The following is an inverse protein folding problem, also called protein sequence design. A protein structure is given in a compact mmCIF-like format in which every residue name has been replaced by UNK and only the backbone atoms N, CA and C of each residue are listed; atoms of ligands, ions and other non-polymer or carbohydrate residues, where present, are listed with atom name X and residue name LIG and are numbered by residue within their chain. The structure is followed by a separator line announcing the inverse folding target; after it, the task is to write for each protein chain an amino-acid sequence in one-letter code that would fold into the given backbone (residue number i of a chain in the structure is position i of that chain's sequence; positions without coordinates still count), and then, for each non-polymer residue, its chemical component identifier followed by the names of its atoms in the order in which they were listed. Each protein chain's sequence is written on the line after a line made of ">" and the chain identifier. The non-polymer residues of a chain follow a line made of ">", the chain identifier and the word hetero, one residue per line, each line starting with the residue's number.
data_IF_086367313491
#
_entry.id   IF_086367313491
#
_cell.length_a   1.000
_cell.length_b   1.000
_cell.length_c   1.000
_cell.angle_alpha   90.00
_cell.angle_beta   90.00
_cell.angle_gamma   90.00
#
_symmetry.space_group_name_H-M   'P 1'
#
loop_
_entity.id
_entity.type
_entity.pdbx_description
1 polymer ?
#
# COMPACT_ATOMS: atom_id res chain seq x y z
N UNK A 1 16.33 28.92 8.21
CA UNK A 1 15.17 27.73 8.84
C UNK A 1 15.30 26.81 7.25
N UNK A 2 15.80 25.37 7.32
CA UNK A 2 15.49 24.99 6.58
C UNK A 2 13.74 24.29 6.44
N UNK A 3 13.44 24.88 4.96
CA UNK A 3 12.06 24.43 4.94
C UNK A 3 11.89 22.76 4.97
N UNK A 4 11.46 22.08 6.07
CA UNK A 4 11.75 20.50 5.90
C UNK A 4 11.12 20.18 4.60
N UNK A 5 11.36 19.25 3.79
CA UNK A 5 10.68 18.73 2.42
C UNK A 5 9.34 18.59 2.98
N UNK A 6 7.95 18.65 2.34
CA UNK A 6 7.07 18.15 2.88
C UNK A 6 6.78 17.00 1.96
N UNK A 7 6.65 15.91 2.68
CA UNK A 7 6.29 14.50 2.36
C UNK A 7 4.86 14.03 2.09
N UNK A 8 4.54 13.38 1.36
CA UNK A 8 2.96 13.06 0.94
C UNK A 8 2.87 11.72 0.86
N UNK A 9 1.32 11.06 1.16
CA UNK A 9 1.37 9.82 0.92
C UNK A 9 0.18 9.59 -0.23
N UNK A 10 0.39 8.70 -1.11
CA UNK A 10 -0.71 8.39 -2.86
C UNK A 10 -2.43 8.98 -2.06
N UNK A 11 -2.45 9.47 -0.94
CA UNK A 11 -3.83 9.66 -0.41
C UNK A 11 -3.87 11.10 -1.12
N UNK A 12 -3.16 11.73 -0.98
CA UNK A 12 -3.06 13.32 -1.11
C UNK A 12 -3.05 13.80 -2.70
N UNK A 13 -3.34 12.56 -3.54
CA UNK A 13 -3.44 12.84 -5.07
C UNK A 13 -4.65 12.77 -5.58
N UNK A 14 -5.34 12.36 -4.84
CA UNK A 14 -7.21 12.39 -4.85
C UNK A 14 -7.77 12.90 -3.83
N UNK A 15 -7.40 13.63 -3.05
CA UNK A 15 -7.74 14.90 -2.18
C UNK A 15 -7.53 16.06 -2.57
N UNK A 16 -8.90 16.78 -1.97
CA UNK A 16 -8.71 18.62 -2.34
C UNK A 16 -7.27 19.47 -2.39
N UNK A 17 -6.68 20.22 -3.52
CA UNK A 17 -5.71 20.72 -3.55
C UNK A 17 -5.29 21.63 -1.99
N UNK A 18 -6.58 22.29 -1.84
CA UNK A 18 -6.85 23.24 -0.78
C UNK A 18 -6.58 22.54 0.46
N UNK A 19 -7.12 21.18 0.59
CA UNK A 19 -7.07 20.64 2.00
C UNK A 19 -5.79 20.36 2.18
N UNK A 20 -5.33 19.52 1.29
CA UNK A 20 -3.24 18.95 1.08
C UNK A 20 -2.31 20.55 1.08
N UNK A 21 -2.61 21.49 0.77
CA UNK A 21 -2.06 22.61 1.36
C UNK A 21 -2.34 22.91 2.65
N UNK A 22 -3.35 23.02 3.22
CA UNK A 22 -3.44 23.33 4.46
C UNK A 22 -2.91 22.38 5.50
N UNK A 23 -2.92 21.16 5.15
CA UNK A 23 -2.08 20.46 6.26
C UNK A 23 -0.79 20.08 6.27
N UNK A 24 -0.54 20.87 5.47
CA UNK A 24 1.13 21.03 5.14
C UNK A 24 1.96 22.06 5.71
N UNK A 25 0.86 23.45 5.44
CA UNK A 25 0.93 24.73 5.87
C UNK A 25 1.84 25.24 6.62
N UNK A 26 2.98 25.01 7.04
CA UNK A 26 3.72 25.65 8.09
C UNK A 26 2.98 27.16 8.85
N UNK A 27 2.27 27.88 8.33
CA UNK A 27 2.06 29.05 9.08
C UNK A 27 0.31 28.92 9.17
N UNK A 28 -0.08 27.45 9.25
CA UNK A 28 -1.34 27.29 9.30
C UNK A 28 -1.45 27.54 10.94
N UNK A 29 -2.83 27.62 11.43
CA UNK A 29 -2.94 27.58 13.05
C UNK A 29 -2.82 26.52 13.57
N UNK A 30 -2.76 26.26 14.82
CA UNK A 30 -3.13 25.38 15.52
C UNK A 30 -4.19 25.03 16.31
N UNK A 31 -4.86 24.36 15.82
CA UNK A 31 -6.31 24.42 15.95
C UNK A 31 -6.89 23.10 16.34
N UNK A 32 -7.34 22.88 17.95
CA UNK A 32 -7.84 21.71 18.21
C UNK A 32 -8.60 20.74 17.12
N UNK A 33 -8.40 19.52 16.91
CA UNK A 33 -9.47 19.04 15.65
C UNK A 33 -10.60 18.62 16.28
N UNK A 34 -11.17 19.19 14.92
CA UNK A 34 -12.96 18.46 15.72
C UNK A 34 -13.10 17.26 15.30
N UNK A 35 -13.76 16.87 16.77
CA UNK A 35 -13.79 15.27 16.48
C UNK A 35 -14.56 14.60 15.26
N UNK A 36 -14.03 12.90 15.04
CA UNK A 36 -14.52 13.05 13.37
C UNK A 36 -15.94 12.59 13.83
N UNK A 37 -16.25 12.13 12.24
CA UNK A 37 -17.56 11.62 12.39
C UNK A 37 -18.02 10.43 12.79
N UNK A 38 -18.51 10.06 13.53
CA UNK A 38 -18.80 8.28 13.76
C UNK A 38 -18.91 7.58 13.06
N UNK A 39 -19.45 7.60 11.58
CA UNK A 39 -19.76 7.22 10.71
C UNK A 39 -18.27 6.99 9.77
N UNK A 40 -17.42 8.16 9.86
CA UNK A 40 -16.01 7.65 9.29
C UNK A 40 -14.99 6.96 9.75
N UNK A 41 -15.25 6.98 11.69
CA UNK A 41 -14.22 6.18 12.15
C UNK A 41 -14.98 4.88 12.13
N UNK A 42 -16.23 4.65 12.52
CA UNK A 42 -16.46 3.30 11.73
C UNK A 42 -15.97 2.67 10.30
N UNK A 43 -16.19 3.42 9.79
CA UNK A 43 -16.00 2.99 7.84
C UNK A 43 -13.72 2.63 7.89
N UNK A 44 -13.09 3.69 8.86
CA UNK A 44 -11.56 2.97 8.87
C UNK A 44 -11.60 1.77 9.75
N UNK A 45 -12.31 2.11 11.10
CA UNK A 45 -11.70 0.69 11.67
C UNK A 45 -12.38 -0.66 11.59
N UNK A 46 -13.57 -0.99 10.42
CA UNK A 46 -14.05 -1.71 9.39
C UNK A 46 -12.92 -2.13 8.26
N UNK A 47 -11.99 -0.90 8.04
CA UNK A 47 -11.17 -1.26 6.57
C UNK A 47 -10.14 -1.96 7.28
N UNK A 48 -9.88 -1.27 8.68
CA UNK A 48 -8.60 -1.94 9.63
C UNK A 48 -8.86 -3.42 9.77
N UNK A 49 -10.08 -3.80 10.22
CA UNK A 49 -10.00 -5.38 10.37
C UNK A 49 -10.36 -5.97 9.18
N UNK A 50 -10.88 -5.43 8.08
CA UNK A 50 -10.92 -6.04 7.00
C UNK A 50 -9.62 -6.46 6.29
N UNK A 51 -8.09 -5.56 6.14
CA UNK A 51 -7.17 -5.87 6.07
C UNK A 51 -6.54 -6.63 6.93
N UNK A 52 -6.77 -6.94 8.87
CA UNK A 52 -6.18 -7.76 8.85
C UNK A 52 -6.81 -8.95 9.04
N UNK A 53 -7.73 -9.72 8.84
CA UNK A 53 -8.45 -10.63 8.18
C UNK A 53 -7.71 -11.19 7.16
N UNK A 54 -7.87 -10.57 6.35
CA UNK A 54 -7.10 -11.39 5.08
C UNK A 54 -5.47 -11.68 5.01
N UNK A 55 -5.14 -10.38 5.93
CA UNK A 55 -3.53 -10.71 5.92
C UNK A 55 -3.46 -11.92 6.94
N UNK A 56 -4.11 -12.09 8.16
CA UNK A 56 -4.13 -13.30 8.62
C UNK A 56 -4.64 -14.35 8.04
N UNK A 57 -5.34 -14.31 7.34
CA UNK A 57 -5.72 -15.87 6.25
C UNK A 57 -4.49 -15.92 5.46
N UNK A 58 -3.93 -15.28 4.66
CA UNK A 58 -3.12 -15.34 3.80
C UNK A 58 -1.91 -15.84 4.50
N UNK A 59 -1.64 -15.21 5.58
CA UNK A 59 -0.53 -16.08 6.36
C UNK A 59 -0.19 -17.06 6.33
N UNK A 60 -1.57 -18.19 6.78
CA UNK A 60 -1.49 -19.44 6.91
C UNK A 60 -1.39 -20.50 5.68
N UNK A 61 -1.41 -19.79 4.35
CA UNK A 61 -1.34 -20.27 3.38
C UNK A 61 0.51 -20.68 2.82
N UNK A 62 0.70 -19.32 3.90
CA UNK A 62 2.37 -19.22 3.36
C UNK A 62 3.43 -20.29 4.72
N UNK A 63 4.46 -20.45 4.24
CA UNK A 63 5.21 -21.37 4.92
C UNK A 63 6.20 -20.02 5.56
N UNK A 64 6.09 -20.43 7.38
CA UNK A 64 6.71 -19.05 8.31
C UNK A 64 7.89 -18.67 7.60
N UNK A 65 8.85 -19.25 6.62
CA UNK A 65 10.15 -19.02 5.96
C UNK A 65 9.87 -18.01 4.77
N UNK A 66 8.31 -17.87 4.02
CA UNK A 66 8.36 -17.05 3.36
C UNK A 66 7.72 -16.41 3.66
N UNK A 67 7.29 -16.05 4.70
CA UNK A 67 6.39 -14.33 5.38
C UNK A 67 7.06 -14.02 6.54
N UNK A 68 7.18 -12.64 6.64
CA UNK A 68 7.46 -11.57 7.12
C UNK A 68 6.34 -10.44 7.62
N UNK A 69 6.07 -10.18 9.00
CA UNK A 69 5.24 -9.30 9.03
C UNK A 69 5.69 -8.03 9.99
N UNK A 70 5.72 -7.14 8.89
CA UNK A 70 6.29 -5.71 10.12
C UNK A 70 5.63 -6.01 11.07
N UNK A 71 5.80 -5.29 12.32
CA UNK A 71 5.39 -4.73 13.50
C UNK A 71 4.26 -3.68 12.90
N UNK A 72 3.36 -3.65 13.71
CA UNK A 72 2.27 -2.19 13.53
C UNK A 72 2.22 -1.35 14.36
N UNK A 73 2.57 -1.73 15.70
CA UNK A 73 2.72 -0.52 16.92
C UNK A 73 4.36 -0.60 17.22
N UNK A 74 5.15 -0.58 16.00
CA UNK A 74 6.79 -0.51 15.93
C UNK A 74 6.85 1.08 15.91
N UNK A 75 7.91 1.99 16.06
CA UNK A 75 8.12 3.60 15.01
C UNK A 75 7.94 3.62 13.86
N UNK A 76 8.08 4.69 13.17
CA UNK A 76 7.63 4.62 11.87
C UNK A 76 9.85 4.24 11.45
N UNK A 77 10.44 4.46 11.70
CA UNK A 77 12.13 4.17 11.60
C UNK A 77 12.08 2.95 11.75
N UNK A 78 11.42 2.09 12.82
CA UNK A 78 11.89 0.46 12.70
C UNK A 78 10.92 -0.36 12.17
N UNK A 79 9.88 0.28 11.88
CA UNK A 79 8.89 -0.62 10.96
C UNK A 79 10.00 -0.32 8.75
N UNK A 80 10.19 0.94 9.23
CA UNK A 80 10.79 0.93 7.64
C UNK A 80 12.18 0.09 7.51
N UNK A 81 13.36 0.01 9.05
CA UNK A 81 14.41 -0.56 8.90
C UNK A 81 13.94 -2.44 8.65
N UNK A 82 12.62 -2.46 9.73
CA UNK A 82 12.34 -4.22 9.58
C UNK A 82 11.76 -4.53 8.02
N UNK A 83 11.25 -3.63 7.51
CA UNK A 83 10.77 -4.07 5.86
C UNK A 83 11.93 -3.61 4.68
N UNK A 84 12.83 -3.22 5.03
CA UNK A 84 13.98 -2.97 4.23
C UNK A 84 15.02 -4.57 4.68
N UNK A 85 15.08 -4.59 5.86
CA UNK A 85 15.86 -5.99 5.94
C UNK A 85 14.87 -7.12 5.59
N UNK A 86 13.98 -7.13 5.42
CA UNK A 86 13.07 -8.27 4.72
C UNK A 86 13.45 -8.17 3.07
N UNK A 87 12.99 -7.49 2.93
CA UNK A 87 13.04 -7.10 1.05
C UNK A 87 14.86 -7.36 0.69
N UNK A 88 15.39 -7.04 1.41
CA UNK A 88 16.77 -7.16 1.46
C UNK A 88 17.28 -8.92 1.31
N UNK A 89 16.74 -9.40 2.54
CA UNK A 89 16.97 -10.95 2.78
C UNK A 89 15.61 -11.88 2.17
N UNK A 90 15.40 -11.10 0.93
CA UNK A 90 14.57 -12.06 -0.49
C UNK A 90 12.86 -12.81 -0.24
N UNK A 91 12.85 -11.87 1.44
CA UNK A 91 11.52 -12.62 1.78
C UNK A 91 10.02 -12.86 0.46
N UNK A 92 9.58 -13.82 0.18
CA UNK A 92 8.74 -14.07 -0.52
C UNK A 92 7.58 -12.73 -0.14
N UNK A 93 7.01 -12.86 0.80
CA UNK A 93 5.66 -12.13 1.30
C UNK A 93 6.23 -10.80 2.36
N UNK A 94 5.96 -9.43 2.32
CA UNK A 94 6.62 -8.59 3.78
C UNK A 94 4.86 -7.99 3.70
N UNK A 95 3.97 -8.72 4.87
CA UNK A 95 2.63 -8.03 5.32
C UNK A 95 3.05 -6.54 6.18
N UNK A 96 2.32 -5.40 5.73
CA UNK A 96 2.16 -4.33 7.18
C UNK A 96 3.45 -3.46 6.40
N UNK A 97 4.18 -3.57 5.06
CA UNK A 97 5.80 -3.32 4.61
C UNK A 97 5.50 -1.30 4.62
N UNK A 98 6.16 -0.62 5.36
CA UNK A 98 6.69 0.48 5.04
C UNK A 98 7.99 0.97 4.45
N UNK A 99 7.84 2.14 3.64
CA UNK A 99 8.97 2.25 2.78
C UNK A 99 9.86 2.96 3.34
N UNK A 100 11.27 3.56 2.85
CA UNK A 100 11.91 4.69 2.97
C UNK A 100 11.20 5.86 2.36
N UNK A 101 11.14 6.94 3.31
CA UNK A 101 10.98 8.43 3.31
C UNK A 101 11.66 8.75 1.96
N UNK A 102 11.26 8.95 0.71
CA UNK A 102 11.44 9.33 -0.61
C UNK A 102 11.29 11.17 -0.49
N UNK A 103 12.79 11.56 -0.05
CA UNK A 103 12.74 12.61 0.59
C UNK A 103 13.18 13.89 -0.83
N UNK A 104 13.97 13.31 -1.77
CA UNK A 104 14.20 14.01 -3.00
C UNK A 104 12.52 14.15 -4.06
N UNK A 105 11.97 13.30 -3.65
CA UNK A 105 10.21 13.25 -4.76
C UNK A 105 9.24 13.59 -3.95
N UNK A 106 9.75 13.97 -2.30
CA UNK A 106 8.47 14.28 -1.56
C UNK A 106 7.51 13.37 -1.16
N UNK A 107 7.70 11.53 -1.15
CA UNK A 107 7.09 10.39 -0.74
C UNK A 107 7.15 10.13 0.29
N UNK A 108 6.13 9.51 0.89
CA UNK A 108 6.15 8.63 2.04
C UNK A 108 5.09 7.33 1.41
N UNK A 109 4.60 6.35 2.23
CA UNK A 109 3.96 5.25 2.56
C UNK A 109 4.32 3.81 2.32
N UNK A 110 3.21 3.32 1.98
CA UNK A 110 3.84 1.29 2.02
C UNK A 110 2.19 0.93 1.52
N UNK A 111 2.27 -0.46 1.90
CA UNK A 111 1.63 -1.57 0.90
C UNK A 111 1.07 -2.56 2.37
N UNK A 112 -0.43 -2.90 1.73
CA UNK A 112 -0.55 -4.10 3.01
C UNK A 112 0.26 -5.58 2.44
N UNK A 113 0.58 -5.33 1.57
CA UNK A 113 1.62 -6.69 1.22
C UNK A 113 3.02 -6.01 -0.20
N UNK A 114 4.08 -6.57 0.42
CA UNK A 114 4.92 -6.54 -0.68
C UNK A 114 5.23 -7.66 -0.94
N UNK A 115 4.93 -8.40 -2.42
CA UNK A 115 5.29 -9.73 -3.11
C UNK A 115 6.81 -9.67 -4.02
N UNK A 116 7.69 -10.80 -3.64
CA UNK A 116 8.58 -10.72 -4.60
C UNK A 116 8.29 -11.32 -5.84
N UNK A 117 8.97 -10.84 -6.62
CA UNK A 117 9.07 -10.91 -7.87
C UNK A 117 10.33 -11.72 -8.12
N UNK A 118 10.79 -12.51 -10.20
CA UNK A 118 11.85 -12.84 -10.59
C UNK A 118 12.85 -11.68 -10.35
N UNK A 119 12.11 -10.19 -10.50
CA UNK A 119 12.65 -8.73 -11.18
C UNK A 119 12.78 -7.71 -9.82
N UNK A 120 11.87 -8.20 -8.96
CA UNK A 120 12.32 -7.02 -7.54
C UNK A 120 10.55 -7.41 -6.91
N UNK A 121 9.99 -6.13 -6.42
CA UNK A 121 8.94 -6.40 -5.70
C UNK A 121 7.77 -5.34 -5.79
N UNK A 122 6.84 -6.06 -5.71
CA UNK A 122 5.21 -5.37 -6.17
C UNK A 122 4.90 -5.00 -5.21
N UNK A 123 4.00 -4.17 -5.14
CA UNK A 123 3.10 -4.16 -4.19
C UNK A 123 1.57 -4.74 -4.19
N UNK A 124 0.80 -4.90 -3.16
CA UNK A 124 -0.67 -5.55 -3.39
C UNK A 124 -1.48 -4.64 -1.95
N UNK A 125 -2.27 -4.38 -2.54
CA UNK A 125 -3.02 -3.59 -1.60
C UNK A 125 -4.48 -4.55 -1.19
N UNK A 126 -4.54 -4.00 -0.17
CA UNK A 126 -6.34 -4.80 0.59
C UNK A 126 -7.19 -3.81 1.04
N UNK A 127 -8.24 -3.90 -0.28
CA UNK A 127 -9.30 -3.18 0.10
C UNK A 127 -10.87 -3.78 0.63
N UNK A 128 -11.74 -2.40 1.15
CA UNK A 128 -13.06 -3.20 1.34
C UNK A 128 -13.81 -2.21 0.77
N UNK A 129 -13.88 -2.54 -0.95
CA UNK A 129 -14.78 -2.51 -1.55
C UNK A 129 -14.79 -3.04 -2.99
N UNK A 130 -15.83 -3.22 -3.64
CA UNK A 130 -15.84 -3.86 -4.51
C UNK A 130 -14.69 -3.43 -5.75
N UNK A 131 -14.21 -4.15 -6.63
CA UNK A 131 -12.77 -3.71 -7.38
C UNK A 131 -13.31 -5.15 -8.58
N UNK A 132 -14.75 -5.62 -8.88
CA UNK A 132 -14.98 -6.11 -10.10
C UNK A 132 -16.58 -6.40 -9.74
N UNK A 133 -16.88 -5.99 -11.44
CA UNK A 133 -18.55 -6.41 -11.69
C UNK A 133 -18.46 -7.45 -12.66
N UNK A 134 -19.40 -8.15 -12.37
CA UNK A 134 -20.01 -9.44 -12.87
C UNK A 134 -19.67 -8.78 -14.77
N UNK A 135 -19.08 -9.51 -15.57
CA UNK A 135 -18.97 -9.07 -17.03
C UNK A 135 -17.27 -10.50 -17.15
N UNK A 136 -16.82 -9.77 -18.04
CA UNK A 136 -15.41 -10.64 -18.77
C UNK A 136 -14.38 -10.09 -18.79
N UNK A 137 -12.70 -10.34 -18.70
CA UNK A 137 -11.67 -9.54 -18.83
C UNK A 137 -10.73 -9.04 -17.48
N UNK A 138 -10.98 -9.16 -16.57
CA UNK A 138 -10.56 -9.04 -15.41
C UNK A 138 -9.34 -10.10 -15.58
N UNK A 139 -7.91 -9.53 -15.55
CA UNK A 139 -6.93 -10.78 -14.99
C UNK A 139 -7.32 -11.00 -12.94
N UNK A 140 -7.50 -12.19 -12.90
CA UNK A 140 -7.56 -12.37 -11.26
C UNK A 140 -6.91 -14.03 -11.02
N UNK A 141 -6.20 -14.50 -9.86
CA UNK A 141 -5.89 -15.60 -9.41
C UNK A 141 -6.47 -15.84 -8.04
N UNK A 142 -6.06 -16.80 -7.93
CA UNK A 142 -6.91 -17.61 -6.53
C UNK A 142 -6.03 -16.46 -5.42
N UNK A 143 -6.94 -16.10 -4.15
CA UNK A 143 -7.11 -15.22 -3.11
C UNK A 143 -5.27 -15.69 -2.46
N UNK A 144 -4.88 -17.04 -2.47
CA UNK A 144 -3.32 -17.34 -2.07
C UNK A 144 -2.79 -17.82 -3.01
N UNK A 145 -2.88 -17.30 -4.26
CA UNK A 145 -1.48 -17.51 -5.28
C UNK A 145 -1.74 -15.88 -5.58
N UNK A 146 -0.59 -15.32 -4.65
CA UNK A 146 0.21 -13.87 -4.88
C UNK A 146 0.85 -14.26 -6.37
N UNK A 147 1.16 -14.94 -6.97
CA UNK A 147 2.18 -14.50 -8.35
C UNK A 147 1.46 -14.35 -9.46
N UNK A 148 1.40 -12.72 -9.82
CA UNK A 148 0.65 -11.84 -10.90
C UNK A 148 0.66 -12.48 -11.91
N UNK A 149 2.16 -13.64 -12.21
CA UNK A 149 2.64 -14.65 -13.66
C UNK A 149 1.10 -15.44 -13.47
N UNK A 150 0.41 -15.80 -12.46
CA UNK A 150 -0.39 -16.97 -12.18
C UNK A 150 -1.98 -16.30 -12.83
N UNK A 151 -1.87 -14.94 -12.67
CA UNK A 151 -3.34 -14.63 -13.10
C UNK A 151 -4.02 -14.67 -14.35
N UNK A 152 -5.12 -15.16 -14.31
CA UNK A 152 -5.74 -15.54 -16.21
C UNK A 152 -6.77 -14.45 -16.07
N UNK A 153 -8.09 -14.69 -17.62
CA UNK A 153 -8.77 -13.87 -17.95
C UNK A 153 -9.60 -14.25 -17.12
N UNK A 154 -10.48 -13.76 -16.27
CA UNK A 154 -11.83 -14.26 -15.68
C UNK A 154 -12.97 -14.29 -16.41
N UNK A 155 -13.44 -15.23 -17.07
CA UNK A 155 -14.55 -15.41 -17.99
C UNK A 155 -16.05 -14.73 -17.05
N UNK A 156 -15.65 -14.60 -15.73
CA UNK A 156 -17.20 -14.01 -14.78
C UNK A 156 -17.29 -12.77 -13.87
N UNK A 157 -15.76 -12.39 -14.66
CA UNK A 157 -15.01 -10.78 -13.55
C UNK A 157 -14.54 -9.65 -14.68
N UNK A 158 -15.07 -8.61 -15.00
CA UNK A 158 -14.54 -7.80 -15.38
C UNK A 158 -14.26 -6.46 -14.48
N UNK A 159 -13.01 -5.51 -14.64
CA UNK A 159 -12.25 -4.75 -13.55
C UNK A 159 -13.26 -3.69 -13.61
N UNK A 160 -13.72 -3.23 -12.46
CA UNK A 160 -14.29 -1.82 -12.23
C UNK A 160 -12.71 -1.02 -11.98
N UNK A 161 -13.22 0.37 -12.39
CA UNK A 161 -12.28 1.32 -12.24
C UNK A 161 -12.37 1.48 -10.80
N UNK A 162 -11.18 1.89 -10.53
CA UNK A 162 -10.62 2.42 -9.20
C UNK A 162 -9.50 3.16 -9.27
N UNK A 163 -9.74 4.93 -9.86
CA UNK A 163 -8.34 5.25 -9.78
C UNK A 163 -7.52 5.81 -8.55
N UNK A 164 -8.17 5.77 -7.69
CA UNK A 164 -7.56 5.69 -6.08
C UNK A 164 -6.63 4.50 -5.40
N UNK A 165 -7.40 3.34 -6.32
CA UNK A 165 -6.27 2.47 -6.03
C UNK A 165 -5.14 2.53 -6.92
N UNK A 166 -5.60 2.46 -8.19
CA UNK A 166 -4.20 2.84 -9.31
C UNK A 166 -3.22 4.11 -8.96
N UNK A 167 -3.58 4.63 -8.10
CA UNK A 167 -3.42 5.96 -8.11
C UNK A 167 -1.94 5.61 -6.69
N UNK A 168 -2.65 4.81 -5.42
CA UNK A 168 -1.75 4.10 -4.29
C UNK A 168 -1.20 3.00 -5.34
N UNK A 169 -1.01 2.55 -5.77
CA UNK A 169 0.08 1.11 -6.19
C UNK A 169 1.00 1.71 -6.99
N UNK A 170 0.90 2.91 -7.87
CA UNK A 170 1.68 3.44 -8.58
C UNK A 170 2.53 4.11 -7.74
N UNK A 171 2.49 4.68 -7.02
CA UNK A 171 2.94 5.66 -5.61
C UNK A 171 3.93 4.50 -4.76
N UNK A 172 2.95 3.46 -4.17
CA UNK A 172 4.00 2.50 -3.64
C UNK A 172 5.29 2.09 -4.58
N UNK A 173 5.12 2.01 -5.98
CA UNK A 173 5.90 1.24 -7.23
C UNK A 173 7.15 2.54 -6.76
N UNK A 174 6.89 3.67 -7.26
CA UNK A 174 8.07 4.76 -6.71
C UNK A 174 8.89 4.76 -6.33
N UNK A 175 7.85 4.35 -4.72
CA UNK A 175 8.82 4.15 -3.50
C UNK A 175 9.62 3.33 -3.26
N UNK A 176 9.31 2.13 -3.58
CA UNK A 176 10.07 0.51 -4.19
C UNK A 176 11.05 1.13 -5.49
N UNK A 177 10.69 1.43 -5.94
CA UNK A 177 11.92 2.04 -7.07
C UNK A 177 13.15 3.20 -6.52
N UNK A 178 12.65 4.18 -5.90
CA UNK A 178 13.14 4.76 -4.84
C UNK A 178 14.55 4.00 -4.00
N UNK A 179 13.44 3.33 -3.74
CA UNK A 179 14.45 2.21 -2.43
C UNK A 179 15.34 0.80 -3.11
N UNK A 180 15.63 0.88 -4.73
CA UNK A 180 16.30 -0.02 -5.63
C UNK A 180 15.31 -1.54 -5.00
N UNK A 181 14.00 -1.27 -4.81
CA UNK A 181 13.50 -3.01 -4.99
C UNK A 181 12.52 -3.17 -5.60
N UNK A 182 12.08 -2.34 -6.29
CA UNK A 182 11.05 -2.32 -7.74
C UNK A 182 11.47 -3.60 -8.73
N UNK A 183 9.98 -4.28 -8.80
CA UNK A 183 10.57 -4.81 -10.17
C UNK A 183 9.97 -3.90 -11.24
N UNK A 184 10.82 -3.88 -11.82
CA UNK A 184 11.46 -2.41 -13.18
C UNK A 184 10.14 -3.10 -14.40
N UNK A 185 9.75 -4.51 -14.85
CA UNK A 185 9.35 -5.23 -15.56
C UNK A 185 7.18 -4.82 -15.11
N UNK A 186 7.13 -4.33 -14.06
CA UNK A 186 6.01 -4.88 -13.19
C UNK A 186 5.50 -3.06 -12.98
N UNK A 187 5.05 -2.24 -14.15
CA UNK A 187 4.76 -0.58 -13.45
C UNK A 187 3.31 -0.89 -13.23
N UNK A 188 2.54 -1.11 -12.70
CA UNK A 188 1.07 -1.65 -12.55
C UNK A 188 -0.06 -1.95 -13.52
N UNK A 189 -0.68 -2.82 -12.70
CA UNK A 189 -1.70 -3.57 -13.90
C UNK A 189 -3.23 -3.24 -13.11
#
# INVERSE_FOLDING_TARGET
>A
MSLANVVLDAGAVTRCRRRVHWEHDPAAPDLEPLPENPATEQRKADAQAHRAAVTKLLAQYFPRSAWVAVPTDAEPDERIAATVAALEAGVDVVSGGLLPVDQEAGRRGGAELLVRTPGGYVPVIIVRHRVTDPGEGALTTALTDLNPDNARVDPARRVRSQPRDQFRLAHVVELLRAAGHADPDRVVG
#
